data_IF_673623356866
#
_entry.id   IF_673623356866
#
_cell.length_a   1.000
_cell.length_b   1.000
_cell.length_c   1.000
_cell.angle_alpha   90.00
_cell.angle_beta   90.00
_cell.angle_gamma   90.00
#
_symmetry.space_group_name_H-M   'P 1'
#
loop_
_entity.id
_entity.type
_entity.pdbx_description
1 polymer ?
#
# COMPACT_ATOMS: atom_id res chain seq x y z
N UNK A 1 -8.91 13.14 1.05
CA UNK A 1 -10.04 12.79 1.32
C UNK A 1 -9.52 11.57 -0.08
N UNK A 2 -10.70 10.57 -0.68
CA UNK A 2 -10.92 10.33 -2.11
C UNK A 2 -11.58 11.04 -3.00
N UNK A 3 -12.78 12.17 -2.82
CA UNK A 3 -12.98 13.47 -3.20
C UNK A 3 -11.94 14.29 -3.35
N UNK A 4 -10.97 14.42 -3.08
CA UNK A 4 -10.06 15.68 -2.92
C UNK A 4 -9.15 15.20 -4.33
N UNK A 5 -9.13 16.91 -5.02
CA UNK A 5 -8.05 16.57 -5.89
C UNK A 5 -7.18 15.83 -5.86
N UNK A 6 -6.60 15.22 -6.87
CA UNK A 6 -6.04 13.71 -7.44
C UNK A 6 -4.25 14.58 -6.87
N UNK A 7 -4.02 15.72 -7.07
CA UNK A 7 -2.91 16.62 -6.83
C UNK A 7 -2.81 16.99 -5.11
N UNK A 8 -3.86 17.30 -4.32
CA UNK A 8 -3.92 17.72 -3.01
C UNK A 8 -4.08 16.07 -2.19
N UNK A 9 -4.29 14.66 -2.73
CA UNK A 9 -5.42 13.82 -1.89
C UNK A 9 -4.70 13.04 -0.87
N UNK A 10 -2.94 13.26 -0.88
CA UNK A 10 -2.35 12.95 0.27
C UNK A 10 -2.34 14.18 1.16
N UNK A 11 -2.03 15.47 0.94
CA UNK A 11 -1.48 16.20 1.87
C UNK A 11 -2.71 16.58 2.81
N UNK A 12 -4.29 16.82 2.11
CA UNK A 12 -5.18 17.02 2.71
C UNK A 12 -5.69 15.59 3.75
N UNK A 13 -5.52 14.73 3.05
CA UNK A 13 -5.96 13.47 3.81
C UNK A 13 -5.09 13.96 5.07
N UNK A 14 -3.97 13.56 4.87
CA UNK A 14 -2.90 14.44 6.09
C UNK A 14 -3.37 15.11 7.31
N UNK A 15 -3.65 16.03 6.81
CA UNK A 15 -4.13 17.46 7.78
C UNK A 15 -5.30 17.33 8.10
N UNK A 16 -6.23 16.05 7.79
CA UNK A 16 -7.76 15.87 7.95
C UNK A 16 -7.18 15.12 9.27
N UNK A 17 -6.46 14.09 9.10
CA UNK A 17 -5.69 13.25 10.36
C UNK A 17 -5.06 13.80 11.57
N UNK A 18 -4.14 14.62 11.08
CA UNK A 18 -3.44 15.20 11.93
C UNK A 18 -4.34 16.10 12.99
N UNK A 19 -5.15 17.01 12.46
CA UNK A 19 -6.18 18.19 13.26
C UNK A 19 -7.57 17.46 13.71
N UNK A 20 -7.78 16.20 13.69
CA UNK A 20 -8.97 15.53 13.88
C UNK A 20 -9.23 15.14 15.01
N UNK A 21 -10.33 14.89 16.15
CA UNK A 21 -10.32 14.83 17.49
C UNK A 21 -10.31 13.52 17.75
N UNK A 22 -9.53 12.69 17.50
CA UNK A 22 -9.26 11.06 17.76
C UNK A 22 -8.82 11.33 19.17
N UNK A 23 -9.83 10.53 20.06
CA UNK A 23 -9.44 9.23 20.87
C UNK A 23 -9.09 8.58 21.11
N UNK A 24 -7.87 7.97 22.24
CA UNK A 24 -7.38 6.82 22.01
C UNK A 24 -6.36 6.51 21.20
N UNK A 25 -5.76 7.70 20.06
CA UNK A 25 -4.37 7.36 19.57
C UNK A 25 -3.71 8.78 20.04
N UNK A 26 -1.95 8.18 20.44
CA UNK A 26 -1.50 9.41 20.72
C UNK A 26 -0.39 9.78 19.54
N UNK A 27 0.45 10.83 19.90
CA UNK A 27 1.41 11.29 18.85
C UNK A 27 1.42 11.02 18.01
N UNK A 28 2.81 9.44 18.15
CA UNK A 28 2.99 8.50 16.77
C UNK A 28 2.45 7.76 16.55
N UNK A 29 1.07 7.56 17.14
CA UNK A 29 0.22 6.54 15.95
C UNK A 29 -1.02 7.28 15.46
N UNK A 30 -0.93 8.75 15.57
CA UNK A 30 -1.46 10.02 14.35
C UNK A 30 -0.53 10.22 13.63
N UNK A 31 0.59 10.64 14.11
CA UNK A 31 1.76 10.52 12.64
C UNK A 31 1.72 9.06 12.05
N UNK A 32 1.64 7.76 12.29
CA UNK A 32 1.21 6.89 11.50
C UNK A 32 0.07 6.51 10.84
N UNK A 33 -0.96 7.05 11.05
CA UNK A 33 -2.05 7.35 10.41
C UNK A 33 -2.01 7.84 9.35
N UNK A 34 -1.20 9.34 9.60
CA UNK A 34 -1.17 10.52 8.83
C UNK A 34 -0.39 10.05 7.12
N UNK A 35 0.77 9.65 8.08
CA UNK A 35 2.15 9.30 7.24
C UNK A 35 1.36 8.14 5.96
N UNK A 36 0.72 7.15 6.47
CA UNK A 36 0.01 6.20 6.15
C UNK A 36 -0.69 6.40 4.69
N UNK A 37 -1.28 7.17 4.70
CA UNK A 37 -2.00 7.77 3.92
C UNK A 37 -1.73 9.12 2.95
N UNK A 38 -0.34 9.85 3.42
CA UNK A 38 -0.18 10.55 2.81
C UNK A 38 1.03 9.78 1.70
N UNK A 39 1.74 8.52 1.90
CA UNK A 39 2.69 8.01 0.93
C UNK A 39 1.77 7.30 0.02
N UNK A 40 0.02 6.95 0.60
CA UNK A 40 -0.67 6.31 -0.22
C UNK A 40 -1.34 6.41 -1.26
N UNK A 41 -1.22 7.80 -1.32
CA UNK A 41 -1.43 8.73 -2.64
C UNK A 41 -0.16 9.66 -3.12
N UNK A 42 0.56 9.69 -2.64
CA UNK A 42 1.61 11.00 -2.81
C UNK A 42 3.25 10.18 -3.36
N UNK A 43 2.92 8.66 -2.65
CA UNK A 43 4.08 7.85 -3.40
C UNK A 43 5.34 7.48 -1.91
N UNK A 44 5.57 5.97 -1.81
CA UNK A 44 6.04 5.26 -0.44
C UNK A 44 7.30 5.35 -0.91
N UNK A 45 8.03 5.64 -1.79
CA UNK A 45 9.35 6.66 -1.97
C UNK A 45 9.44 8.04 -1.73
N UNK A 46 8.46 8.99 -1.71
CA UNK A 46 8.38 10.33 -1.70
C UNK A 46 8.79 10.70 0.07
N UNK A 47 10.38 11.22 0.04
CA UNK A 47 11.17 11.39 0.90
C UNK A 47 10.56 13.09 1.88
N UNK A 48 10.17 13.95 0.53
CA UNK A 48 9.53 15.43 0.64
C UNK A 48 7.95 15.27 1.58
N UNK A 49 7.31 14.02 1.91
CA UNK A 49 6.42 14.12 2.22
C UNK A 49 7.14 14.03 4.03
N UNK A 50 5.53 15.57 4.36
CA UNK A 50 5.78 15.94 5.86
C UNK A 50 6.95 16.00 6.72
N UNK A 51 7.64 16.54 6.43
CA UNK A 51 8.86 16.20 7.47
C UNK A 51 9.23 16.37 8.98
N UNK A 52 7.61 17.21 8.91
CA UNK A 52 7.64 17.52 10.88
C UNK A 52 6.27 16.66 11.29
N UNK A 53 5.71 15.82 10.31
CA UNK A 53 4.65 14.71 10.87
C UNK A 53 6.02 13.61 11.22
N UNK A 54 6.61 12.87 10.27
CA UNK A 54 7.48 12.72 10.63
C UNK A 54 8.86 12.52 11.47
N UNK A 55 9.12 13.26 12.06
CA UNK A 55 9.73 13.52 13.46
C UNK A 55 9.04 13.10 14.36
N UNK A 56 7.67 13.06 14.37
CA UNK A 56 6.72 12.86 15.84
C UNK A 56 6.81 11.24 15.59
N UNK A 57 7.26 10.77 14.56
CA UNK A 57 7.13 8.69 14.77
C UNK A 57 8.46 8.33 14.89
N UNK A 58 8.21 7.52 15.46
CA UNK A 58 9.75 6.46 15.37
C UNK A 58 9.90 5.41 14.58
N UNK A 59 11.36 5.10 14.26
CA UNK A 59 11.66 4.65 12.60
C UNK A 59 10.77 3.48 12.54
N UNK A 60 10.04 2.55 13.59
CA UNK A 60 9.52 2.03 13.02
C UNK A 60 7.91 2.42 12.53
N UNK A 61 7.61 2.72 12.85
CA UNK A 61 6.07 3.61 12.98
C UNK A 61 6.48 3.96 11.42
N UNK A 62 7.66 4.92 10.97
CA UNK A 62 7.94 5.44 9.73
C UNK A 62 7.68 4.30 8.71
N UNK A 63 8.16 2.92 8.90
CA UNK A 63 8.42 1.81 8.13
C UNK A 63 7.39 1.16 8.50
N UNK A 64 6.56 0.92 9.27
CA UNK A 64 5.08 0.26 8.86
C UNK A 64 4.10 1.08 8.08
N UNK A 65 4.45 2.64 8.37
CA UNK A 65 3.09 3.32 7.50
C UNK A 65 3.66 3.44 6.18
N UNK A 66 4.94 3.28 5.59
CA UNK A 66 5.52 2.76 4.34
C UNK A 66 4.84 1.64 3.79
N UNK A 67 4.96 0.52 4.70
CA UNK A 67 4.51 -1.00 4.45
C UNK A 67 2.71 -1.02 3.80
N UNK A 68 2.44 -0.16 4.86
CA UNK A 68 0.88 -0.23 5.03
C UNK A 68 0.04 0.40 3.67
N UNK A 69 1.15 1.47 3.59
CA UNK A 69 0.83 2.61 2.19
C UNK A 69 1.38 1.62 0.51
N UNK A 70 2.45 0.82 1.08
CA UNK A 70 2.50 0.08 -0.23
C UNK A 70 1.53 -0.85 -0.42
N UNK A 71 0.85 -1.87 0.34
CA UNK A 71 0.06 -2.75 0.21
C UNK A 71 -1.36 -2.48 -0.03
N UNK A 72 -1.64 -1.06 0.64
CA UNK A 72 -2.99 -0.37 -0.26
C UNK A 72 -2.60 0.55 -1.56
N UNK A 73 -1.57 0.46 -2.05
CA UNK A 73 -1.60 0.76 -3.77
C UNK A 73 -1.41 -0.34 -4.63
N UNK A 74 -1.37 -1.59 -3.95
CA UNK A 74 -1.47 -2.72 -4.87
C UNK A 74 -3.21 -3.49 -4.58
N UNK A 75 -3.64 -3.49 -3.57
CA UNK A 75 -5.01 -3.53 -3.65
C UNK A 75 -5.76 -2.87 -3.84
N UNK A 76 -6.14 -1.56 -4.20
CA UNK A 76 -6.55 -0.65 -4.90
C UNK A 76 -6.71 -0.77 -6.23
N UNK A 77 -5.46 -1.67 -6.69
CA UNK A 77 -5.65 -1.56 -7.91
C UNK A 77 -6.71 -2.85 -8.48
N UNK A 78 -6.87 -3.96 -7.25
CA UNK A 78 -7.63 -4.87 -7.83
C UNK A 78 -8.57 -4.63 -7.66
N UNK A 79 -8.99 -3.93 -6.20
CA UNK A 79 -10.85 -3.66 -5.41
C UNK A 79 -11.24 -2.58 -6.41
N UNK A 80 -10.81 -1.41 -6.67
CA UNK A 80 -10.89 -0.18 -7.00
C UNK A 80 -11.95 0.53 -5.76
N UNK A 81 -11.30 -0.20 -4.52
CA UNK A 81 -11.82 0.70 -3.48
C UNK A 81 -13.69 -0.20 -3.33
N UNK A 82 -14.10 -0.62 -4.00
CA UNK A 82 -14.98 -2.15 -3.91
C UNK A 82 -14.70 -3.01 -2.75
N UNK A 83 -16.06 -3.78 -2.22
CA UNK A 83 -16.04 -4.30 -1.31
C UNK A 83 -15.85 -5.91 -2.31
N UNK A 84 -15.51 -7.41 -1.47
CA UNK A 84 -15.88 -8.63 -2.50
C UNK A 84 -15.16 -8.97 -3.11
N UNK A 85 -13.50 -8.45 -3.72
CA UNK A 85 -12.60 -8.86 -4.01
C UNK A 85 -11.11 -9.19 -3.27
N UNK A 86 -10.75 -8.66 -2.11
CA UNK A 86 -9.67 -8.44 -1.77
C UNK A 86 -9.87 -9.76 -0.65
N UNK A 87 -11.02 -10.33 -0.21
CA UNK A 87 -10.60 -11.79 0.68
C UNK A 87 -10.78 -12.95 -0.46
N UNK A 88 -10.45 -12.40 -1.65
CA UNK A 88 -10.21 -13.59 -2.56
C UNK A 88 -8.89 -13.93 -2.96
N UNK A 89 -8.35 -12.85 -2.62
CA UNK A 89 -6.94 -12.68 -2.86
C UNK A 89 -5.85 -13.09 -2.12
N UNK A 90 -4.95 -14.45 -2.49
CA UNK A 90 -4.37 -15.24 -1.41
C UNK A 90 -3.00 -14.74 -1.66
N UNK A 91 -1.93 -14.86 -0.75
CA UNK A 91 -0.82 -15.07 -0.79
C UNK A 91 -0.36 -16.44 -0.24
N UNK A 92 0.71 -16.77 -1.49
CA UNK A 92 0.97 -18.33 -1.83
C UNK A 92 2.54 -18.29 -1.62
N UNK A 93 3.10 -19.23 -0.89
CA UNK A 93 4.92 -19.28 -0.79
C UNK A 93 5.19 -20.61 -1.59
N UNK A 94 6.12 -19.97 -2.57
CA UNK A 94 6.94 -20.62 -3.59
C UNK A 94 8.30 -21.03 -3.50
N UNK A 95 8.12 -21.86 -3.96
CA UNK A 95 10.09 -22.02 -4.10
C UNK A 95 10.62 -21.21 -4.42
N UNK A 96 12.04 -21.19 -3.63
CA UNK A 96 13.27 -20.12 -2.76
C UNK A 96 12.47 -18.77 -2.35
N UNK A 97 11.59 -19.29 -1.58
CA UNK A 97 11.14 -18.32 -0.56
C UNK A 97 10.33 -16.65 -0.98
N UNK A 98 9.91 -17.36 -2.49
CA UNK A 98 8.99 -15.85 -3.33
C UNK A 98 7.85 -16.34 -2.78
N UNK A 99 7.13 -14.91 -2.53
CA UNK A 99 5.61 -14.81 -2.12
C UNK A 99 4.76 -14.44 -3.40
N UNK A 100 3.83 -14.72 -3.45
CA UNK A 100 2.86 -14.54 -4.71
C UNK A 100 1.34 -14.02 -4.07
N UNK A 101 0.74 -12.88 -4.48
CA UNK A 101 -0.15 -12.20 -4.90
C UNK A 101 -0.50 -13.23 -5.83
N UNK A 102 -1.38 -14.21 -5.61
CA UNK A 102 -2.51 -14.93 -6.41
C UNK A 102 -4.06 -14.48 -6.79
N UNK A 103 -4.27 -14.15 -8.19
CA UNK A 103 -5.72 -13.79 -8.40
C UNK A 103 -6.30 -15.27 -8.62
N UNK A 104 -7.93 -15.25 -8.34
CA UNK A 104 -8.21 -16.72 -8.72
C UNK A 104 -8.70 -16.39 -9.80
N UNK A 105 -8.43 -17.58 -11.21
CA UNK A 105 -8.69 -17.54 -12.20
C UNK A 105 -9.82 -16.51 -13.44
N UNK A 106 -11.06 -16.47 -12.41
CA UNK A 106 -12.12 -15.46 -12.45
C UNK A 106 -11.83 -13.77 -12.70
N UNK A 107 -11.06 -13.63 -12.16
CA UNK A 107 -10.29 -12.25 -11.67
C UNK A 107 -8.86 -12.19 -12.58
N UNK A 108 -8.44 -12.74 -13.66
CA UNK A 108 -7.08 -13.34 -14.52
C UNK A 108 -7.10 -11.51 -14.90
N UNK A 109 -8.61 -10.95 -15.35
CA UNK A 109 -8.35 -9.60 -16.63
C UNK A 109 -7.75 -8.40 -15.23
N UNK A 110 -7.57 -8.55 -14.55
CA UNK A 110 -7.26 -7.64 -13.08
C UNK A 110 -5.42 -7.84 -13.29
N UNK A 111 -5.11 -8.91 -13.92
CA UNK A 111 -2.95 -8.89 -13.90
C UNK A 111 -3.63 -8.20 -14.94
N UNK A 112 -2.12 -7.43 -14.24
CA UNK A 112 -1.13 -6.36 -15.68
C UNK A 112 -0.18 -5.79 -15.33
N UNK A 113 0.65 -4.56 -15.59
CA UNK A 113 1.80 -4.41 -15.44
C UNK A 113 1.52 -2.94 -14.28
N UNK A 114 0.32 -2.38 -14.33
CA UNK A 114 0.35 -1.21 -13.22
C UNK A 114 -0.06 -2.28 -11.91
N UNK A 115 -0.59 -3.25 -11.68
CA UNK A 115 -0.51 -4.11 -10.12
C UNK A 115 1.02 -4.52 -10.04
N UNK A 116 1.25 -5.03 -10.94
CA UNK A 116 2.79 -6.07 -10.95
C UNK A 116 3.84 -4.72 -10.41
N UNK A 117 3.49 -3.40 -10.90
CA UNK A 117 4.17 -2.26 -10.78
C UNK A 117 4.19 -1.72 -9.36
N UNK A 118 3.16 -1.47 -9.05
CA UNK A 118 3.28 -1.46 -7.43
C UNK A 118 3.16 -2.51 -6.43
N UNK A 119 3.23 -3.92 -6.62
CA UNK A 119 3.73 -4.72 -6.37
C UNK A 119 5.51 -4.69 -5.91
N UNK A 120 6.02 -4.54 -7.47
CA UNK A 120 7.60 -4.33 -7.18
C UNK A 120 8.13 -3.35 -5.77
N UNK A 121 7.16 -2.22 -5.66
CA UNK A 121 7.35 -1.13 -4.90
C UNK A 121 7.00 -2.05 -3.55
N UNK A 122 6.25 -2.40 -3.48
CA UNK A 122 6.00 -2.98 -1.79
C UNK A 122 6.85 -4.31 -1.80
N UNK A 123 7.30 -5.01 -2.73
CA UNK A 123 9.03 -6.11 -2.65
C UNK A 123 9.82 -4.94 -2.32
N UNK A 124 10.48 -3.89 -2.85
CA UNK A 124 11.30 -3.43 -2.26
C UNK A 124 11.17 -2.27 -1.09
N UNK A 125 10.07 -2.36 -0.49
CA UNK A 125 9.73 -1.65 1.09
C UNK A 125 9.78 -2.60 1.94
N UNK A 126 9.00 -3.68 1.78
CA UNK A 126 9.32 -5.19 2.33
C UNK A 126 10.50 -5.91 2.54
N UNK A 127 11.56 -5.45 1.69
CA UNK A 127 12.59 -6.85 1.25
C UNK A 127 12.27 -8.32 1.41
N UNK A 128 11.20 -8.37 0.21
CA UNK A 128 10.73 -9.75 -0.38
C UNK A 128 11.08 -9.64 -1.63
N UNK A 129 10.72 -11.26 -2.03
CA UNK A 129 10.60 -11.34 -3.09
C UNK A 129 9.09 -11.82 -3.54
N UNK A 130 8.61 -10.99 -4.21
CA UNK A 130 6.68 -11.03 -4.48
C UNK A 130 6.81 -10.83 -5.79
N UNK A 131 5.82 -11.60 -6.34
CA UNK A 131 5.30 -11.98 -7.65
C UNK A 131 3.55 -11.98 -7.75
N UNK A 132 3.82 -11.01 -8.97
CA UNK A 132 2.11 -11.22 -9.18
C UNK A 132 1.72 -12.93 -10.05
N UNK A 133 0.56 -13.41 -9.54
CA UNK A 133 -0.01 -14.50 -10.36
C UNK A 133 -1.43 -14.95 -10.26
N UNK A 134 -1.71 -15.70 -11.39
CA UNK A 134 -3.03 -15.95 -11.19
C UNK A 134 -3.43 -17.93 -11.26
N UNK A 135 -4.35 -17.80 -10.52
CA UNK A 135 -4.79 -19.26 -10.02
C UNK A 135 -4.62 -20.02 -11.53
N UNK A 136 -3.66 -21.47 -11.29
CA UNK A 136 -3.65 -22.26 -12.46
C UNK A 136 -3.09 -21.85 -13.71
N UNK A 137 -2.46 -20.46 -13.73
CA UNK A 137 -1.91 -19.37 -14.73
C UNK A 137 -0.29 -19.59 -14.75
N UNK A 138 0.08 -18.64 -15.87
CA UNK A 138 1.95 -17.98 -15.54
C UNK A 138 1.43 -17.28 -14.81
N UNK A 139 2.70 -17.54 -13.79
CA UNK A 139 3.57 -16.23 -13.16
C UNK A 139 4.47 -15.43 -14.01
N UNK A 140 4.35 -14.15 -13.77
CA UNK A 140 5.31 -13.25 -14.05
C UNK A 140 6.08 -12.52 -13.34
N UNK A 141 7.64 -12.72 -13.28
CA UNK A 141 8.55 -12.32 -11.50
C UNK A 141 8.03 -10.91 -12.29
N UNK A 142 8.20 -10.02 -10.90
CA UNK A 142 7.96 -8.49 -11.37
C UNK A 142 9.67 -8.27 -11.18
N UNK A 143 10.08 -7.66 -12.15
CA UNK A 143 11.16 -7.29 -12.06
C UNK A 143 12.00 -6.04 -11.34
#
# INVERSE_FOLDING_TARGET
GWRAHPEYRGKQSLNIIAHASFIGVDHPGRAYLALTNAYRHDGVFNELVAPEIKALAPPRLLERARVLAAMMRVVYLLTAAMPGIMPRLKWESRANGVLALVLPASLSDLYGERPAGRLAQLARVTNRRLVLAVEGGQSVSVK
#
